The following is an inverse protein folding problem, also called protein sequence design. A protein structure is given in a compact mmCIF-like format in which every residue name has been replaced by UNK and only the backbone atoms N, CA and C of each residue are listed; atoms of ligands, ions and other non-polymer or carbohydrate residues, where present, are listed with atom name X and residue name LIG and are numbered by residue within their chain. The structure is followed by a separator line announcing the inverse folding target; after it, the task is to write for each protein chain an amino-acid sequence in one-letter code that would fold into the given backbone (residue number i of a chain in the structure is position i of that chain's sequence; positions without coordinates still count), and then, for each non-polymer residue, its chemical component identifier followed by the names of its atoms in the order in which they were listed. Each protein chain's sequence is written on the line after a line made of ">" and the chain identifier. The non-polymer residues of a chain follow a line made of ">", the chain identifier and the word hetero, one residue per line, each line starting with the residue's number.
data_IF_809291938197
#
_entry.id   IF_809291938197
#
_cell.length_a   1.000
_cell.length_b   1.000
_cell.length_c   1.000
_cell.angle_alpha   90.00
_cell.angle_beta   90.00
_cell.angle_gamma   90.00
#
_symmetry.space_group_name_H-M   'P 1'
#
loop_
_entity.id
_entity.type
_entity.pdbx_description
1 polymer ?
#
# COMPACT_ATOMS: atom_id res chain seq x y z
N UNK A 1 9.42 7.80 -8.40
CA UNK A 1 9.12 7.05 -9.61
C UNK A 1 7.86 7.26 -10.31
N UNK A 2 6.86 8.10 -9.77
CA UNK A 2 6.26 8.83 -10.53
C UNK A 2 6.29 10.29 -10.80
N UNK A 3 7.37 11.02 -10.70
CA UNK A 3 7.74 12.14 -10.66
C UNK A 3 8.39 12.49 -12.05
N UNK A 4 8.52 11.34 -12.89
CA UNK A 4 8.69 11.88 -14.16
C UNK A 4 7.75 11.36 -15.28
N UNK A 5 5.90 12.35 -14.66
CA UNK A 5 4.98 11.70 -15.49
C UNK A 5 5.11 13.73 -16.05
N UNK A 6 4.39 13.86 -17.09
CA UNK A 6 3.68 15.29 -17.85
C UNK A 6 2.66 15.53 -16.42
N UNK A 7 2.46 17.00 -17.08
CA UNK A 7 1.63 17.37 -15.75
C UNK A 7 -0.35 16.58 -16.43
N UNK A 8 -0.51 16.49 -17.66
CA UNK A 8 -1.69 15.94 -18.28
C UNK A 8 -1.63 14.43 -17.85
N UNK A 9 -0.63 13.57 -17.43
CA UNK A 9 -0.41 12.52 -16.59
C UNK A 9 -1.08 12.27 -15.62
N UNK A 10 -0.29 13.38 -14.55
CA UNK A 10 -0.55 13.77 -13.45
C UNK A 10 -1.94 13.86 -12.84
N UNK A 11 -2.50 14.44 -13.75
CA UNK A 11 -4.03 14.95 -13.57
C UNK A 11 -4.83 13.83 -13.99
N UNK A 12 -4.41 12.57 -15.06
CA UNK A 12 -5.20 11.48 -15.47
C UNK A 12 -4.89 10.23 -14.05
N UNK A 13 -3.78 10.29 -13.40
CA UNK A 13 -3.54 9.97 -12.73
C UNK A 13 -4.51 10.16 -11.45
N UNK A 14 -4.76 11.43 -10.88
CA UNK A 14 -5.36 11.93 -9.31
C UNK A 14 -6.47 12.06 -9.69
N UNK A 15 -7.44 12.16 -11.01
CA UNK A 15 -8.96 11.91 -11.66
C UNK A 15 -8.77 10.07 -11.36
N UNK A 16 -8.12 9.18 -11.76
CA UNK A 16 -8.11 7.50 -11.67
C UNK A 16 -7.98 7.49 -9.94
N UNK A 17 -6.98 8.25 -9.33
CA UNK A 17 -7.20 7.77 -8.09
C UNK A 17 -8.40 8.32 -6.88
N UNK A 18 -9.24 9.53 -7.19
CA UNK A 18 -10.28 9.99 -6.93
C UNK A 18 -11.47 9.08 -6.96
N UNK A 19 -11.33 8.40 -8.27
CA UNK A 19 -12.34 7.10 -8.91
C UNK A 19 -12.47 5.72 -7.89
N UNK A 20 -11.24 6.13 -7.96
CA UNK A 20 -10.72 4.75 -6.72
C UNK A 20 -11.52 4.88 -5.30
N UNK A 21 -11.00 5.98 -4.64
CA UNK A 21 -11.40 6.51 -3.91
C UNK A 21 -12.75 6.51 -3.57
N UNK A 22 -13.92 7.15 -4.57
CA UNK A 22 -15.33 7.43 -4.59
C UNK A 22 -15.71 5.71 -4.48
N UNK A 23 -15.29 4.79 -5.53
CA UNK A 23 -15.88 3.47 -5.81
C UNK A 23 -15.52 2.28 -4.63
N UNK A 24 -14.43 2.78 -3.66
CA UNK A 24 -14.05 1.77 -2.70
C UNK A 24 -13.61 0.35 -3.43
N UNK A 25 -12.89 0.37 -4.46
CA UNK A 25 -12.63 -0.83 -5.33
C UNK A 25 -11.21 -0.44 -6.33
N UNK A 26 -10.04 -1.64 -5.22
CA UNK A 26 -8.55 -1.49 -5.75
C UNK A 26 -8.49 -2.54 -7.12
N UNK A 27 -7.49 -2.48 -7.78
CA UNK A 27 -7.07 -3.70 -8.79
C UNK A 27 -6.65 -4.79 -7.96
N UNK A 28 -6.90 -5.98 -8.03
CA UNK A 28 -6.45 -6.94 -7.35
C UNK A 28 -5.50 -7.27 -7.64
N UNK A 29 -4.31 -6.99 -8.52
CA UNK A 29 -2.85 -6.73 -8.76
C UNK A 29 -2.34 -5.93 -7.52
N UNK A 30 -3.03 -4.77 -7.07
CA UNK A 30 -2.61 -4.08 -6.35
C UNK A 30 -2.42 -4.84 -4.62
N UNK A 31 -3.15 -5.79 -4.40
CA UNK A 31 -3.03 -6.41 -3.04
C UNK A 31 -2.16 -7.44 -3.33
N UNK A 32 -1.49 -7.60 -4.40
CA UNK A 32 -0.18 -8.52 -4.69
C UNK A 32 0.94 -8.15 -4.11
N UNK A 33 2.05 -8.45 -4.09
CA UNK A 33 3.55 -7.73 -3.93
C UNK A 33 4.43 -9.36 -4.44
N UNK A 34 5.21 -8.77 -4.81
CA UNK A 34 6.19 -9.57 -5.00
C UNK A 34 7.48 -10.23 -4.37
N UNK A 35 7.67 -11.07 -3.22
CA UNK A 35 8.03 -10.70 -2.27
C UNK A 35 9.69 -11.29 -2.36
N UNK A 36 10.77 -10.77 -2.27
CA UNK A 36 11.85 -10.89 -2.43
C UNK A 36 12.71 -11.05 -1.03
N UNK A 37 13.75 -12.12 -0.49
CA UNK A 37 13.64 -12.93 0.69
C UNK A 37 15.50 -12.44 0.78
N UNK A 38 15.72 -11.73 1.33
CA UNK A 38 17.18 -11.27 1.58
C UNK A 38 18.01 -12.15 2.77
N UNK A 39 18.46 -12.61 3.08
CA UNK A 39 19.61 -13.03 3.86
C UNK A 39 19.90 -12.05 5.13
N UNK A 40 19.81 -12.12 6.32
CA UNK A 40 20.67 -11.56 7.79
C UNK A 40 21.70 -11.86 7.40
N UNK A 41 22.65 -11.00 7.31
CA UNK A 41 24.26 -10.88 7.32
C UNK A 41 24.33 -12.37 8.67
N UNK A 42 25.13 -12.71 8.30
CA UNK A 42 26.24 -13.85 9.52
C UNK A 42 24.89 -15.23 9.75
N UNK A 43 24.42 -15.39 9.10
CA UNK A 43 23.09 -16.76 9.46
C UNK A 43 23.37 -17.27 8.33
N UNK A 44 23.36 -18.98 8.70
CA UNK A 44 23.40 -19.87 7.42
C UNK A 44 21.67 -20.23 7.10
N UNK A 45 21.49 -20.76 5.91
CA UNK A 45 20.23 -20.39 4.91
C UNK A 45 19.52 -21.56 5.75
N UNK A 46 19.61 -22.38 6.29
CA UNK A 46 18.64 -23.23 6.65
C UNK A 46 17.20 -23.07 7.10
N UNK A 47 17.13 -21.66 7.54
CA UNK A 47 15.81 -21.19 7.91
C UNK A 47 15.11 -19.88 7.45
N UNK A 48 13.86 -20.14 7.08
CA UNK A 48 13.01 -18.99 6.76
C UNK A 48 13.34 -17.85 7.53
N UNK A 49 13.22 -17.97 8.77
CA UNK A 49 13.37 -16.54 10.15
C UNK A 49 14.17 -15.87 9.86
N UNK A 50 15.35 -16.14 8.55
CA UNK A 50 16.79 -15.54 9.19
C UNK A 50 16.78 -14.48 7.64
N UNK A 51 15.52 -14.75 7.05
CA UNK A 51 15.43 -13.56 6.11
C UNK A 51 14.94 -12.41 6.43
N UNK A 52 14.93 -11.59 5.16
CA UNK A 52 14.19 -10.35 5.31
C UNK A 52 13.31 -10.26 4.22
N UNK A 53 12.04 -10.34 4.02
CA UNK A 53 10.90 -10.27 3.00
C UNK A 53 10.70 -8.99 2.80
N UNK A 54 11.07 -8.22 1.37
CA UNK A 54 10.47 -7.36 0.84
C UNK A 54 9.94 -7.20 -0.15
N UNK A 55 8.14 -6.39 0.31
CA UNK A 55 7.66 -7.18 -0.23
C UNK A 55 7.55 -5.68 -1.77
N UNK A 56 7.86 -6.19 -3.27
CA UNK A 56 7.63 -5.56 -4.29
C UNK A 56 6.31 -5.12 -4.83
N UNK A 57 5.85 -4.25 -4.14
CA UNK A 57 4.57 -3.55 -4.57
C UNK A 57 4.68 -2.58 -6.09
N UNK A 58 3.84 -2.42 -6.55
CA UNK A 58 3.65 -1.77 -7.79
C UNK A 58 3.79 -0.55 -7.23
N UNK A 59 4.55 0.81 -8.18
CA UNK A 59 4.67 1.92 -8.12
C UNK A 59 3.00 2.57 -7.49
N UNK A 60 1.91 2.53 -8.47
CA UNK A 60 0.67 3.03 -8.20
C UNK A 60 0.01 2.86 -7.29
N UNK A 61 -0.01 1.44 -6.36
CA UNK A 61 -0.16 1.18 -4.96
C UNK A 61 0.27 1.54 -4.22
N UNK A 62 1.75 2.04 -4.20
CA UNK A 62 2.48 2.41 -2.86
C UNK A 62 2.26 3.85 -2.95
N UNK A 63 2.16 4.33 -4.22
CA UNK A 63 1.55 6.32 -4.46
C UNK A 63 0.15 6.12 -3.64
N UNK A 64 -0.98 5.46 -4.18
CA UNK A 64 -1.93 5.22 -3.37
C UNK A 64 -2.21 5.49 -1.96
N UNK A 65 -1.53 4.33 -1.57
CA UNK A 65 -1.57 4.28 0.28
C UNK A 65 -0.55 5.60 0.89
N UNK A 66 0.13 5.93 0.12
CA UNK A 66 0.85 7.13 0.94
C UNK A 66 -0.12 8.38 0.85
N UNK A 67 -1.05 8.24 -0.53
CA UNK A 67 -1.80 9.76 0.02
C UNK A 67 -3.41 9.41 0.72
N UNK A 68 -3.73 8.19 0.51
CA UNK A 68 -4.46 7.90 1.61
C UNK A 68 -4.28 8.08 3.80
N UNK A 69 -2.39 7.40 3.25
CA UNK A 69 -1.89 7.56 4.90
C UNK A 69 -2.04 9.57 4.85
N UNK A 70 -1.38 10.28 4.04
CA UNK A 70 -1.86 11.57 4.15
C UNK A 70 -2.76 12.29 4.73
N UNK A 71 -3.88 11.68 4.02
CA UNK A 71 -5.22 12.20 4.23
C UNK A 71 -6.00 12.10 5.79
N UNK A 72 -5.31 10.56 5.62
CA UNK A 72 -5.71 10.23 7.42
C UNK A 72 -5.08 11.09 8.21
N UNK A 73 -3.97 11.25 8.50
CA UNK A 73 -2.82 12.19 9.23
C UNK A 73 -3.76 13.73 9.30
N UNK A 74 -3.62 13.86 8.24
CA UNK A 74 -4.10 15.51 7.96
C UNK A 74 -5.81 15.36 8.77
N UNK A 75 -6.62 14.60 8.25
CA UNK A 75 -7.90 14.76 9.49
C UNK A 75 -7.64 14.27 11.09
N UNK A 76 -6.70 13.45 11.24
CA UNK A 76 -6.49 13.51 12.73
C UNK A 76 -6.22 14.54 13.17
N UNK A 77 -5.55 15.19 12.33
CA UNK A 77 -4.36 16.86 12.89
C UNK A 77 -5.79 17.63 13.15
N UNK A 78 -6.79 17.60 12.19
CA UNK A 78 -8.02 19.11 12.05
C UNK A 78 -8.86 18.06 13.20
N UNK A 79 -9.34 16.79 13.40
CA UNK A 79 -10.35 16.68 14.26
C UNK A 79 -9.41 16.06 15.68
N UNK A 80 -9.95 17.37 16.36
CA UNK A 80 -10.04 17.11 17.54
C UNK A 80 -10.23 15.68 18.45
N UNK A 81 -9.82 14.42 18.45
CA UNK A 81 -10.34 13.04 19.10
C UNK A 81 -12.06 12.68 18.88
N UNK A 82 -12.63 13.54 18.53
CA UNK A 82 -13.82 12.97 18.73
C UNK A 82 -14.82 13.28 17.09
N UNK A 83 -15.59 11.94 16.90
CA UNK A 83 -16.67 11.83 16.38
C UNK A 83 -16.10 11.03 14.56
N UNK A 84 -15.03 12.18 13.79
CA UNK A 84 -15.08 11.77 12.34
C UNK A 84 -14.17 11.16 11.69
N UNK A 85 -13.66 10.12 12.63
CA UNK A 85 -13.20 9.48 12.26
C UNK A 85 -13.57 7.89 11.74
N UNK A 86 -15.00 7.33 12.52
CA UNK A 86 -15.42 6.53 11.89
C UNK A 86 -16.04 5.98 10.87
N UNK A 87 -16.60 7.41 10.12
CA UNK A 87 -16.44 7.52 8.79
C UNK A 87 -15.86 7.13 7.94
N UNK A 88 -14.51 7.43 8.15
CA UNK A 88 -13.06 7.27 7.24
C UNK A 88 -12.63 5.32 7.60
N UNK A 89 -12.63 5.47 8.91
CA UNK A 89 -12.60 3.84 9.20
C UNK A 89 -13.25 3.02 8.13
N UNK A 90 -14.58 3.23 8.30
CA UNK A 90 -15.68 2.32 7.60
C UNK A 90 -15.17 2.04 5.71
N UNK A 91 -14.67 3.40 5.25
CA UNK A 91 -13.67 3.27 3.70
C UNK A 91 -12.81 3.22 3.88
N UNK A 92 -11.80 3.02 5.04
CA UNK A 92 -10.18 2.47 4.82
C UNK A 92 -10.12 0.92 5.10
N UNK A 93 -10.98 0.65 5.95
CA UNK A 93 -11.11 -0.74 6.16
C UNK A 93 -10.62 -2.14 5.00
N UNK A 94 -11.01 -1.74 3.56
CA UNK A 94 -10.94 -2.40 2.74
C UNK A 94 -9.12 -2.40 2.30
N UNK A 95 -9.17 -0.71 2.66
CA UNK A 95 -7.30 -0.62 2.01
C UNK A 95 -6.08 -0.63 3.05
N UNK A 96 -6.41 -0.70 4.32
CA UNK A 96 -5.27 -1.46 5.47
C UNK A 96 -5.47 -3.32 5.56
N UNK A 97 -6.37 -3.44 5.10
CA UNK A 97 -6.11 -5.08 4.63
C UNK A 97 -5.89 -6.06 3.78
N UNK A 98 -4.92 -4.81 2.42
CA UNK A 98 -4.89 -5.52 1.18
C UNK A 98 -3.30 -5.81 1.47
N UNK A 99 -2.56 -6.14 2.16
CA UNK A 99 -1.15 -6.54 2.21
C UNK A 99 -0.82 -7.95 3.56
N UNK A 100 -2.08 -9.03 2.65
CA UNK A 100 -2.00 -10.16 3.20
C UNK A 100 -1.26 -10.58 2.67
N UNK A 101 0.54 -10.57 3.23
CA UNK A 101 1.52 -11.56 2.57
C UNK A 101 1.34 -12.85 2.29
N UNK A 102 0.83 -13.10 1.04
CA UNK A 102 0.53 -14.83 1.23
C UNK A 102 2.29 -15.12 0.24
N UNK A 103 2.97 -15.37 1.04
CA UNK A 103 4.81 -15.64 0.64
C UNK A 103 3.88 -17.16 -0.52
N UNK A 104 4.12 -17.13 -1.56
CA UNK A 104 4.41 -18.34 -2.28
C UNK A 104 5.27 -19.22 -1.95
N UNK A 105 5.22 -20.19 -2.05
CA UNK A 105 6.26 -20.69 -1.45
C UNK A 105 7.44 -20.71 -2.22
N UNK A 106 8.88 -20.27 -1.10
CA UNK A 106 10.37 -20.82 -1.97
C UNK A 106 10.20 -22.38 -2.88
N UNK A 107 10.26 -22.58 -4.09
CA UNK A 107 10.95 -23.75 -4.66
C UNK A 107 12.10 -23.80 -4.03
N UNK A 108 12.70 -24.39 -2.83
CA UNK A 108 13.66 -24.56 -1.99
C UNK A 108 13.27 -25.71 -0.91
#
# INVERSE_FOLDING_TARGET
>A
MLALLSSPAVEALLKFFNKIWVLGKIAESWKKAFILAFLKPGKLLNWRSRYRPIPLSSCLAKTYVRIIKISFLLQIGSCGLGGCASDMIHRLTPFVFLMQVRTREPLL
#
